data_IF_359407044740
#
_entry.id   IF_359407044740
#
_cell.length_a   1.000
_cell.length_b   1.000
_cell.length_c   1.000
_cell.angle_alpha   90.00
_cell.angle_beta   90.00
_cell.angle_gamma   90.00
#
_symmetry.space_group_name_H-M   'P 1'
#
loop_
_entity.id
_entity.type
_entity.pdbx_description
1 polymer ?
#
# COMPACT_ATOMS: atom_id res chain seq x y z
N UNK A 1 24.96 12.19 15.39
CA UNK A 1 24.37 11.09 14.14
C UNK A 1 25.39 11.67 13.39
N UNK A 2 25.72 10.45 12.64
CA UNK A 2 26.05 11.38 11.02
C UNK A 2 25.00 11.17 9.95
N UNK A 3 25.22 12.38 9.23
CA UNK A 3 24.18 12.45 8.64
C UNK A 3 23.17 11.43 7.55
N UNK A 4 23.94 10.30 7.05
CA UNK A 4 23.34 9.97 7.15
C UNK A 4 22.28 8.27 7.88
N UNK A 5 22.85 8.58 9.17
CA UNK A 5 21.99 7.37 10.07
C UNK A 5 20.75 7.88 10.23
N UNK A 6 19.71 7.11 10.59
CA UNK A 6 18.71 6.71 11.50
C UNK A 6 18.22 7.24 12.85
N UNK A 7 17.74 7.69 13.00
CA UNK A 7 17.78 8.14 14.56
C UNK A 7 17.47 7.19 15.28
N UNK A 8 17.93 7.00 16.69
CA UNK A 8 17.19 5.67 17.38
C UNK A 8 15.44 5.14 17.16
N UNK A 9 14.59 6.61 17.22
CA UNK A 9 13.34 6.22 17.41
C UNK A 9 12.70 4.96 15.27
N UNK A 10 13.14 5.69 14.66
CA UNK A 10 13.71 5.21 13.16
C UNK A 10 14.01 4.08 13.27
N UNK A 11 14.84 3.59 13.74
CA UNK A 11 15.52 2.60 13.91
C UNK A 11 14.74 1.13 14.98
N UNK A 12 14.31 1.71 15.84
CA UNK A 12 13.07 0.87 16.64
C UNK A 12 11.88 0.47 15.92
N UNK A 13 11.57 1.89 15.30
CA UNK A 13 10.17 1.41 14.21
C UNK A 13 10.51 0.38 13.15
N UNK A 14 11.42 0.50 12.96
CA UNK A 14 11.76 -0.35 11.91
C UNK A 14 11.90 -1.69 12.26
N UNK A 15 12.17 -1.86 13.37
CA UNK A 15 13.17 -3.37 14.04
C UNK A 15 11.56 -3.89 14.91
N UNK A 16 10.43 -3.32 15.29
CA UNK A 16 9.12 -3.74 15.24
C UNK A 16 8.35 -3.66 14.35
N UNK A 17 8.51 -2.93 12.78
CA UNK A 17 7.62 -3.55 12.19
C UNK A 17 8.30 -4.88 11.21
N UNK A 18 9.55 -5.21 11.23
CA UNK A 18 10.17 -6.37 10.74
C UNK A 18 9.67 -7.53 12.10
N UNK A 19 9.38 -7.12 13.11
CA UNK A 19 9.07 -8.26 14.34
C UNK A 19 7.29 -8.74 13.70
N UNK A 20 6.77 -7.36 13.65
CA UNK A 20 5.46 -7.55 13.36
C UNK A 20 4.55 -8.34 12.43
N UNK A 21 5.77 -7.99 10.77
CA UNK A 21 5.42 -8.53 10.06
C UNK A 21 5.53 -10.28 9.75
N UNK A 22 6.94 -10.69 10.34
CA UNK A 22 6.76 -12.23 10.72
C UNK A 22 6.09 -12.78 11.42
N UNK A 23 6.14 -12.16 12.07
CA UNK A 23 4.82 -12.68 13.74
C UNK A 23 3.22 -12.90 13.47
N UNK A 24 2.74 -11.30 12.38
CA UNK A 24 1.09 -11.62 12.25
C UNK A 24 1.05 -11.23 10.25
N UNK A 25 2.01 -10.96 9.76
CA UNK A 25 2.00 -10.95 7.71
C UNK A 25 2.30 -12.32 7.68
N UNK A 26 3.17 -12.14 7.77
CA UNK A 26 3.38 -13.69 7.06
C UNK A 26 3.11 -14.81 7.12
N UNK A 27 2.42 -15.18 8.49
CA UNK A 27 1.52 -16.21 8.33
C UNK A 27 0.19 -15.85 7.41
N UNK A 28 -0.26 -14.89 7.45
CA UNK A 28 -1.50 -14.80 6.58
C UNK A 28 -1.07 -14.62 5.47
N UNK A 29 0.01 -14.46 4.69
CA UNK A 29 0.09 -14.15 3.60
C UNK A 29 0.26 -15.55 2.91
N UNK A 30 1.36 -16.38 3.76
CA UNK A 30 1.39 -17.73 3.87
C UNK A 30 0.57 -18.70 3.50
N UNK A 31 -1.00 -18.29 3.91
CA UNK A 31 -2.26 -18.72 3.41
C UNK A 31 -2.95 -18.12 2.21
N UNK A 32 -2.09 -17.24 1.76
CA UNK A 32 -3.31 -16.60 0.55
C UNK A 32 -3.16 -17.41 -0.76
N UNK A 33 -4.49 -17.20 -1.67
CA UNK A 33 -4.68 -18.57 -2.88
C UNK A 33 -3.97 -17.74 -3.87
N UNK A 34 -3.16 -18.15 -4.78
CA UNK A 34 -2.74 -17.92 -5.84
C UNK A 34 -3.25 -17.23 -6.52
N UNK A 35 -3.12 -16.17 -7.34
CA UNK A 35 -4.35 -15.33 -8.16
C UNK A 35 -5.25 -15.14 -7.37
N UNK A 36 -5.81 -14.89 -6.23
CA UNK A 36 -6.77 -14.67 -5.38
C UNK A 36 -6.01 -12.97 -4.70
N UNK A 37 -6.71 -12.15 -3.93
CA UNK A 37 -6.66 -11.06 -3.04
C UNK A 37 -6.51 -11.91 -2.15
N UNK A 38 -5.49 -11.80 -1.10
CA UNK A 38 -5.33 -12.25 0.35
C UNK A 38 -6.43 -10.81 1.45
N UNK A 39 -7.74 -11.11 0.97
CA UNK A 39 -8.37 -9.98 1.84
C UNK A 39 -8.34 -9.86 3.72
N UNK A 40 -7.77 -11.14 4.28
CA UNK A 40 -7.24 -11.40 5.08
C UNK A 40 -6.44 -10.57 5.67
N UNK A 41 -4.95 -10.49 4.59
CA UNK A 41 -3.88 -9.99 4.89
C UNK A 41 -3.62 -8.58 5.05
N UNK A 42 -5.14 -7.71 3.69
CA UNK A 42 -5.28 -6.48 3.43
C UNK A 42 -5.87 -5.89 4.96
N UNK A 43 -6.96 -6.97 5.39
CA UNK A 43 -7.72 -6.08 6.64
C UNK A 43 -7.03 -6.47 7.72
N UNK A 44 -5.38 -7.15 7.79
CA UNK A 44 -5.15 -6.94 9.19
C UNK A 44 -3.96 -6.08 9.07
N UNK A 45 -3.32 -5.55 7.77
CA UNK A 45 -2.51 -4.46 7.20
C UNK A 45 -3.80 -3.10 8.32
N UNK A 46 -4.74 -3.12 7.44
CA UNK A 46 -5.25 -2.09 8.33
C UNK A 46 -6.03 -1.89 9.73
N UNK A 47 -5.75 -3.10 9.68
CA UNK A 47 -6.13 -3.06 11.88
C UNK A 47 -4.98 -3.04 12.55
N UNK A 48 -3.29 -3.05 11.96
CA UNK A 48 -2.54 -2.53 12.14
C UNK A 48 -2.05 -0.92 12.20
N UNK A 49 -3.04 -0.61 11.39
CA UNK A 49 -2.95 1.20 11.28
C UNK A 49 -2.02 1.08 10.11
N UNK A 50 -1.42 0.43 9.50
CA UNK A 50 -0.48 0.99 8.62
C UNK A 50 -0.95 1.13 7.35
N UNK A 51 -2.20 0.75 6.61
CA UNK A 51 -2.23 1.52 5.68
C UNK A 51 -3.26 3.12 5.98
N UNK A 52 -3.71 3.46 7.21
CA UNK A 52 -3.42 4.69 7.03
C UNK A 52 -2.32 5.66 7.37
N UNK A 53 -1.20 4.95 7.48
CA UNK A 53 0.24 5.70 7.39
C UNK A 53 0.99 6.14 6.14
N UNK A 54 -0.26 5.21 4.62
CA UNK A 54 0.01 5.51 3.72
C UNK A 54 -0.45 7.07 3.13
N UNK A 55 -1.37 7.56 4.22
CA UNK A 55 -1.63 9.03 3.41
C UNK A 55 -0.81 9.94 4.71
N UNK A 56 -0.18 9.61 5.26
CA UNK A 56 -0.12 10.62 6.21
C UNK A 56 1.67 10.59 6.73
N UNK A 57 1.93 9.55 6.45
CA UNK A 57 3.66 9.61 6.31
C UNK A 57 4.59 10.45 5.05
N UNK A 58 5.63 11.46 5.53
CA UNK A 58 6.55 11.50 4.74
C UNK A 58 7.26 10.15 3.89
N UNK A 59 7.97 10.22 3.09
CA UNK A 59 8.88 9.64 1.91
C UNK A 59 9.77 8.81 2.67
N UNK A 60 10.62 9.35 3.53
CA UNK A 60 11.81 8.51 4.54
C UNK A 60 10.55 7.24 5.58
N UNK A 61 9.57 7.93 6.13
CA UNK A 61 8.79 6.77 6.68
C UNK A 61 8.31 5.85 5.84
N UNK A 62 7.48 6.21 4.68
CA UNK A 62 6.96 5.24 4.06
C UNK A 62 8.15 4.04 2.93
N UNK A 63 9.75 4.90 2.84
CA UNK A 63 10.24 3.59 2.81
C UNK A 63 11.06 2.69 3.66
N UNK A 64 11.29 3.16 4.72
CA UNK A 64 11.48 2.49 6.77
C UNK A 64 10.09 1.51 6.57
N UNK A 65 9.24 1.93 6.10
CA UNK A 65 7.86 0.75 6.67
C UNK A 65 7.95 -0.24 5.37
N UNK A 66 7.90 0.19 4.06
CA UNK A 66 8.00 -1.20 2.94
C UNK A 66 9.22 -1.60 3.03
N UNK A 67 10.06 -1.34 3.12
CA UNK A 67 11.57 -2.15 3.25
C UNK A 67 11.53 -3.16 4.61
N UNK A 68 11.26 -2.10 5.60
CA UNK A 68 11.11 -3.39 7.05
C UNK A 68 10.11 -4.56 6.97
N UNK A 69 8.78 -3.87 6.31
CA UNK A 69 8.21 -5.51 6.00
C UNK A 69 8.57 -6.25 4.29
N UNK A 70 9.41 -5.69 3.92
CA UNK A 70 9.46 -6.55 2.84
C UNK A 70 10.86 -7.72 2.82
N UNK A 71 11.64 -7.11 3.76
CA UNK A 71 12.61 -7.82 5.52
C UNK A 71 12.05 -9.30 5.82
N UNK A 72 10.67 -9.39 6.13
CA UNK A 72 10.22 -9.92 6.60
C UNK A 72 9.31 -10.62 5.93
N UNK A 73 8.30 -10.26 4.96
CA UNK A 73 7.02 -10.61 4.30
C UNK A 73 6.84 -10.36 2.85
N UNK A 74 7.68 -10.28 1.69
CA UNK A 74 7.78 -9.41 0.80
C UNK A 74 6.00 -9.24 -0.12
N UNK A 75 5.33 -10.90 0.16
CA UNK A 75 3.93 -10.38 -0.26
C UNK A 75 3.08 -9.31 0.52
N UNK A 76 3.29 -9.62 1.73
CA UNK A 76 2.80 -8.36 3.15
C UNK A 76 3.12 -6.68 2.53
N UNK A 77 4.20 -6.58 2.35
CA UNK A 77 4.46 -5.16 1.92
C UNK A 77 4.00 -5.25 0.51
N UNK A 78 3.90 -6.03 -0.32
CA UNK A 78 3.67 -5.66 -1.86
C UNK A 78 1.76 -5.52 -1.70
N UNK A 79 0.93 -5.94 -0.62
CA UNK A 79 -0.08 -5.52 -0.38
C UNK A 79 -0.54 -4.55 -0.11
N UNK A 80 0.79 -3.98 0.63
CA UNK A 80 0.37 -2.69 1.73
C UNK A 80 0.74 -1.75 0.33
N UNK A 81 1.91 -1.76 -0.07
CA UNK A 81 1.81 -0.66 -1.34
C UNK A 81 1.18 -0.45 -2.66
N UNK A 82 0.17 -1.29 -2.90
CA UNK A 82 -0.55 -1.43 -4.07
C UNK A 82 -1.73 -0.57 -3.45
N UNK A 83 -2.23 -0.61 -2.41
CA UNK A 83 -3.26 0.17 -1.28
C UNK A 83 -2.81 1.38 -1.64
N UNK A 84 -1.78 1.82 -1.58
CA UNK A 84 -1.12 3.23 -1.35
C UNK A 84 -0.64 3.76 -2.89
N UNK A 85 -0.60 3.05 -4.00
CA UNK A 85 -0.63 2.99 -5.45
C UNK A 85 -2.29 3.17 -6.01
N UNK A 86 -3.18 2.60 -5.89
CA UNK A 86 -4.88 2.47 -6.19
C UNK A 86 -5.37 3.38 -5.68
N UNK A 87 -4.95 4.01 -4.21
CA UNK A 87 -5.56 5.36 -3.73
C UNK A 87 -4.79 6.48 -3.92
N UNK A 88 -3.88 6.20 -4.12
CA UNK A 88 -3.36 7.68 -4.01
C UNK A 88 -3.52 9.20 -4.75
N UNK A 89 -4.84 8.33 -5.98
CA UNK A 89 -4.99 9.46 -7.10
C UNK A 89 -6.51 10.12 -6.48
N UNK A 90 -6.85 9.26 -5.93
CA UNK A 90 -8.00 9.59 -4.71
C UNK A 90 -7.55 10.45 -3.92
N UNK A 91 -6.52 10.37 -2.76
CA UNK A 91 -5.96 11.12 -1.58
C UNK A 91 -5.69 12.62 -2.00
N UNK A 92 -4.87 12.75 -3.18
CA UNK A 92 -4.40 13.47 -4.19
C UNK A 92 -5.17 15.00 -4.62
N UNK A 93 -6.23 14.21 -5.56
CA UNK A 93 -6.67 14.77 -6.20
C UNK A 93 -8.39 14.28 -6.34
N UNK A 94 -9.07 13.49 -5.78
CA UNK A 94 -9.88 13.38 -5.69
C UNK A 94 -11.17 14.53 -4.76
N UNK A 95 -12.14 14.79 -5.51
CA UNK A 95 -13.18 15.14 -4.53
C UNK A 95 -13.56 14.92 -3.05
N UNK A 96 -14.12 16.18 -2.27
CA UNK A 96 -14.22 15.68 -0.63
C UNK A 96 -14.98 14.71 -0.46
N UNK A 97 -16.70 14.36 -1.35
CA UNK A 97 -16.99 13.21 -1.64
C UNK A 97 -16.30 11.47 -1.74
N UNK A 98 -15.60 11.96 -2.74
CA UNK A 98 -14.82 10.61 -3.17
C UNK A 98 -13.82 10.17 -2.39
N UNK A 99 -13.36 11.25 -1.39
CA UNK A 99 -11.61 11.11 -0.50
C UNK A 99 -13.11 10.48 0.87
N UNK A 100 -14.08 10.97 1.45
CA UNK A 100 -14.65 10.80 2.32
C UNK A 100 -15.30 9.04 1.90
N UNK A 101 -15.71 8.89 0.89
CA UNK A 101 -15.93 7.27 0.60
C UNK A 101 -15.25 6.29 0.45
N UNK A 102 -13.96 6.85 -0.28
CA UNK A 102 -12.87 5.80 -0.07
C UNK A 102 -11.92 5.38 0.86
N UNK A 103 -11.12 6.47 1.52
CA UNK A 103 -10.02 6.41 1.84
C UNK A 103 -10.03 6.01 2.99
N UNK A 104 -11.45 6.55 4.44
CA UNK A 104 -12.00 5.34 5.53
C UNK A 104 -12.00 3.91 5.79
N UNK A 105 -12.03 3.58 4.22
CA UNK A 105 -12.41 1.86 3.64
C UNK A 105 -10.86 1.54 2.61
N UNK A 106 -9.95 2.25 2.43
CA UNK A 106 -8.74 1.86 2.34
C UNK A 106 -7.99 1.30 3.38
N UNK A 107 -8.00 2.54 4.12
CA UNK A 107 -7.44 2.38 5.42
C UNK A 107 -7.60 1.54 6.51
N UNK A 108 -8.76 1.05 6.72
CA UNK A 108 -9.70 0.18 7.42
C UNK A 108 -9.10 -1.27 6.98
N UNK A 109 -8.80 -1.67 5.51
CA UNK A 109 -8.70 -2.59 4.65
C UNK A 109 -10.17 -3.51 4.65
N UNK A 110 -11.35 -2.38 4.55
CA UNK A 110 -12.15 -3.19 3.82
C UNK A 110 -12.80 -2.87 2.65
N UNK A 111 -11.98 -2.29 2.12
CA UNK A 111 -11.60 -1.69 0.17
C UNK A 111 -10.42 -2.36 0.11
N UNK A 112 -10.07 -3.19 -1.07
CA UNK A 112 -8.88 -3.25 -1.65
C UNK A 112 -8.86 -2.42 -2.84
N UNK A 113 -7.74 -1.27 -3.08
CA UNK A 113 -7.01 -0.25 -4.15
C UNK A 113 -6.70 -1.15 -4.99
N UNK A 114 -6.67 -0.97 -6.37
CA UNK A 114 -5.74 -1.03 -7.13
C UNK A 114 -5.52 0.02 -8.63
N UNK A 115 -4.82 0.01 -9.61
CA UNK A 115 -4.42 1.05 -10.43
C UNK A 115 -4.19 0.35 -11.80
N UNK A 116 -5.31 0.41 -12.34
CA UNK A 116 -5.42 0.27 -13.53
C UNK A 116 -4.65 0.90 -14.49
N UNK A 117 -3.37 0.83 -14.74
CA UNK A 117 -2.68 1.75 -15.71
C UNK A 117 -2.62 0.62 -17.23
N UNK A 118 -1.73 -0.44 -16.89
CA UNK A 118 -0.95 -1.23 -17.80
C UNK A 118 -1.56 -1.77 -18.94
N UNK A 119 -1.42 -1.95 -19.99
CA UNK A 119 -2.36 -2.47 -21.07
C UNK A 119 -1.88 -3.63 -21.98
N UNK A 120 -2.36 -4.88 -22.75
CA UNK A 120 -1.27 -5.82 -23.54
C UNK A 120 -0.04 -4.97 -24.69
N UNK A 121 -0.55 -3.90 -25.12
CA UNK A 121 0.07 -3.04 -25.77
C UNK A 121 1.19 -1.68 -25.29
N UNK A 122 0.77 -1.75 -23.48
CA UNK A 122 0.94 -0.29 -23.75
C UNK A 122 1.61 -0.56 -21.71
N UNK A 123 2.96 -1.26 -21.46
CA UNK A 123 3.45 -0.54 -20.48
C UNK A 123 4.60 0.39 -19.88
N UNK A 124 5.63 0.11 -20.34
CA UNK A 124 7.02 1.10 -20.07
C UNK A 124 6.53 2.36 -21.07
N UNK A 125 5.96 2.23 -22.34
CA UNK A 125 5.07 3.28 -22.93
C UNK A 125 3.56 3.72 -22.39
N UNK A 126 3.21 3.88 -21.26
CA UNK A 126 1.72 4.12 -20.51
C UNK A 126 1.22 5.51 -21.09
N UNK A 127 1.86 6.67 -22.30
CA UNK A 127 1.23 7.84 -22.89
C UNK A 127 0.38 6.45 -24.06
N UNK A 128 0.79 5.57 -24.56
CA UNK A 128 -0.01 4.48 -25.49
C UNK A 128 -0.92 4.13 -25.47
N UNK A 129 -2.00 4.12 -24.08
CA UNK A 129 -2.95 3.35 -23.89
C UNK A 129 -4.02 3.27 -24.99
N UNK A 130 -4.50 2.99 -25.02
CA UNK A 130 -6.16 2.06 -25.93
C UNK A 130 -6.97 2.59 -25.59
N UNK A 131 -7.42 2.29 -24.14
CA UNK A 131 -8.72 2.89 -23.10
C UNK A 131 -9.21 4.29 -23.74
N UNK A 132 -10.71 4.30 -24.05
CA UNK A 132 -11.17 5.65 -24.40
C UNK A 132 -12.21 6.00 -23.40
N UNK A 133 -12.26 6.91 -22.85
CA UNK A 133 -13.61 7.70 -22.10
C UNK A 133 -14.07 8.55 -22.93
N UNK A 134 -15.52 8.17 -23.10
CA UNK A 134 -15.98 9.42 -23.71
C UNK A 134 -17.23 9.71 -23.22
N UNK A 135 -17.43 11.44 -22.82
CA UNK A 135 -18.58 11.75 -22.06
C UNK A 135 -19.80 11.13 -22.83
N UNK A 136 -20.58 10.64 -21.99
CA UNK A 136 -22.12 10.31 -22.21
C UNK A 136 -23.17 10.85 -21.09
N UNK A 137 -23.85 11.67 -21.11
CA UNK A 137 -24.35 12.66 -19.95
C UNK A 137 -24.22 13.84 -19.67
#
# INVERSE_FOLDING_TARGET
MPAFSLDPVQNAWCAELRAMAAERLRPLAEKGEPGHVNRPLVAELGRLGLLERLFRSGALDLCLMRESLAHACTEAETALALQGLGAHPVHAHGTPAQRARWLPRVSEGSAVAAFALSEPGAGSDAAALSLRAEPDG
#
